data_IF_403277991705
#
_entry.id   IF_403277991705
#
_cell.length_a   1.000
_cell.length_b   1.000
_cell.length_c   1.000
_cell.angle_alpha   90.00
_cell.angle_beta   90.00
_cell.angle_gamma   90.00
#
_symmetry.space_group_name_H-M   'P 1'
#
loop_
_entity.id
_entity.type
_entity.pdbx_description
1 polymer ?
#
# COMPACT_ATOMS: atom_id res chain seq x y z
N UNK A 1 19.38 -6.23 4.84
CA UNK A 1 18.02 -5.79 5.45
C UNK A 1 16.83 -5.96 4.33
N UNK A 2 16.33 -6.28 4.70
CA UNK A 2 14.56 -6.73 3.60
C UNK A 2 13.97 -5.05 4.19
N UNK A 3 13.56 -4.24 3.95
CA UNK A 3 12.76 -3.25 4.27
C UNK A 3 11.47 -3.84 4.29
N UNK A 4 10.62 -3.65 5.45
CA UNK A 4 9.30 -4.23 5.80
C UNK A 4 8.47 -3.59 4.60
N UNK A 5 7.26 -4.49 3.88
CA UNK A 5 6.75 -3.67 2.58
C UNK A 5 5.62 -5.09 2.56
N UNK A 6 4.48 -4.27 1.72
CA UNK A 6 3.13 -4.89 1.23
C UNK A 6 3.21 -5.18 0.22
N UNK A 7 2.63 -6.40 -0.27
CA UNK A 7 2.27 -6.93 -1.57
C UNK A 7 0.94 -6.18 -1.84
N UNK A 8 0.42 -5.31 -2.80
CA UNK A 8 -0.66 -4.75 -3.54
C UNK A 8 -0.83 -5.08 -5.02
N UNK A 9 -2.01 -5.90 -4.67
CA UNK A 9 -2.49 -6.07 -6.41
C UNK A 9 -3.58 -5.05 -6.77
N UNK A 10 -3.07 -4.67 -7.82
CA UNK A 10 -3.47 -3.70 -8.76
C UNK A 10 -4.20 -4.02 -10.29
N UNK A 11 -5.03 -4.34 -10.12
CA UNK A 11 -5.61 -4.82 -11.19
C UNK A 11 -5.17 -6.64 -11.78
N UNK A 12 -3.96 -6.12 -12.86
CA UNK A 12 -2.98 -7.55 -13.28
C UNK A 12 -2.17 -7.37 -12.52
N UNK A 13 -1.49 -6.72 -11.87
CA UNK A 13 -0.43 -6.54 -11.54
C UNK A 13 -0.14 -6.71 -10.07
N UNK A 14 0.96 -6.70 -9.85
CA UNK A 14 1.52 -6.84 -8.07
C UNK A 14 2.95 -5.67 -8.10
N UNK A 15 2.58 -4.95 -7.09
CA UNK A 15 3.19 -3.49 -6.64
C UNK A 15 3.61 -3.60 -5.24
N UNK A 16 4.96 -3.98 -4.75
CA UNK A 16 5.46 -4.09 -3.51
C UNK A 16 5.53 -2.78 -2.81
N UNK A 17 5.06 -1.97 -2.01
CA UNK A 17 4.71 -0.87 -1.28
C UNK A 17 5.63 -1.30 -0.09
N UNK A 18 7.49 -0.58 -0.49
CA UNK A 18 7.76 -0.31 0.83
C UNK A 18 7.88 0.76 1.84
N UNK A 19 9.25 0.34 2.99
CA UNK A 19 9.06 1.24 3.91
C UNK A 19 7.31 1.12 4.72
N UNK A 20 7.10 -0.14 4.94
CA UNK A 20 5.38 -0.19 6.13
C UNK A 20 6.29 -0.47 7.20
N UNK A 21 5.46 0.45 8.40
CA UNK A 21 5.71 -0.09 9.80
C UNK A 21 4.42 0.05 10.24
N UNK A 22 4.75 -0.37 12.13
CA UNK A 22 3.69 -0.75 12.43
C UNK A 22 2.62 0.67 13.00
N UNK A 23 3.06 1.54 13.03
CA UNK A 23 2.61 2.94 13.19
C UNK A 23 2.49 3.43 11.68
N UNK A 24 2.48 2.91 10.74
CA UNK A 24 2.13 3.73 9.32
C UNK A 24 0.62 3.42 9.00
N UNK A 25 0.04 4.94 9.23
CA UNK A 25 -1.48 4.83 8.89
C UNK A 25 -2.06 4.40 7.69
N UNK A 26 -3.36 4.61 7.79
CA UNK A 26 -3.80 4.01 6.22
C UNK A 26 -3.62 5.12 5.16
N UNK A 27 -3.80 6.41 5.82
CA UNK A 27 -3.39 7.62 5.11
C UNK A 27 -1.56 7.68 4.48
N UNK A 28 -1.00 7.39 5.00
CA UNK A 28 0.06 6.99 4.32
C UNK A 28 0.36 5.94 3.71
N UNK A 29 -0.24 4.79 3.89
CA UNK A 29 -0.18 3.52 2.89
C UNK A 29 -0.84 4.10 1.46
N UNK A 30 -2.43 4.50 1.67
CA UNK A 30 -2.22 5.50 0.53
C UNK A 30 -1.63 6.17 -0.10
N UNK A 31 -1.16 6.76 0.09
CA UNK A 31 0.03 7.96 -0.15
C UNK A 31 1.28 7.72 -1.07
N UNK A 32 1.49 6.05 -0.37
CA UNK A 32 2.48 5.13 -1.17
C UNK A 32 2.11 4.74 -2.50
N UNK A 33 0.71 3.77 -2.14
CA UNK A 33 0.51 3.63 -2.92
C UNK A 33 0.02 4.34 -4.22
N UNK A 34 -0.31 5.51 -4.04
CA UNK A 34 -0.59 6.60 -5.17
C UNK A 34 0.80 6.61 -6.04
N UNK A 35 1.84 6.93 -5.39
CA UNK A 35 3.16 6.99 -5.52
C UNK A 35 3.29 5.91 -6.82
N UNK A 36 3.38 4.80 -6.61
CA UNK A 36 3.38 3.14 -7.27
C UNK A 36 2.40 3.78 -8.29
N UNK A 37 0.99 3.61 -7.92
CA UNK A 37 0.19 3.32 -9.11
C UNK A 37 -0.52 4.78 -9.93
N UNK A 38 -0.50 5.57 -9.61
CA UNK A 38 -0.74 6.82 -10.22
C UNK A 38 -2.64 6.95 -9.21
N UNK A 39 -2.96 6.36 -8.71
CA UNK A 39 -4.20 6.13 -8.03
C UNK A 39 -4.39 7.16 -7.58
N UNK A 40 -5.15 8.18 -7.24
CA UNK A 40 -5.22 8.97 -5.87
C UNK A 40 -5.78 8.03 -4.68
N UNK A 41 -5.81 8.55 -3.30
CA UNK A 41 -5.91 8.19 -2.43
C UNK A 41 -7.68 7.86 -2.20
N UNK A 42 -8.54 8.97 -2.49
CA UNK A 42 -10.12 8.70 -2.09
C UNK A 42 -10.43 7.85 -3.35
N UNK A 43 -9.59 7.94 -4.37
CA UNK A 43 -10.22 6.17 -4.97
C UNK A 43 -9.56 5.14 -5.03
N UNK A 44 -8.97 5.06 -3.73
CA UNK A 44 -8.73 3.67 -3.29
C UNK A 44 -9.44 2.74 -2.01
N UNK A 45 -9.69 1.98 -2.80
CA UNK A 45 -10.39 1.03 -1.85
C UNK A 45 -9.81 -0.50 -1.61
N UNK A 46 -9.01 -0.09 0.09
CA UNK A 46 -8.02 -1.45 0.55
C UNK A 46 -9.00 -2.85 0.81
N UNK A 47 -9.00 -3.52 -0.15
CA UNK A 47 -9.68 -4.91 0.10
C UNK A 47 -8.51 -5.75 1.08
N UNK A 48 -9.11 -6.37 1.83
CA UNK A 48 -8.94 -7.81 2.55
C UNK A 48 -7.22 -7.05 3.37
N UNK A 49 -7.43 -5.76 3.73
CA UNK A 49 -6.16 -5.08 4.93
C UNK A 49 -6.62 -5.96 6.02
N UNK A 50 -5.65 -6.94 6.56
CA UNK A 50 -5.94 -7.26 8.03
C UNK A 50 -4.63 -6.98 8.55
N UNK A 51 -5.33 -6.77 9.82
CA UNK A 51 -4.14 -6.30 10.86
C UNK A 51 -3.75 -7.54 11.71
N UNK A 52 -2.78 -8.11 11.43
CA UNK A 52 -2.23 -9.49 11.62
C UNK A 52 -2.04 -9.17 13.87
#
# INVERSE_FOLDING_TARGET
METPGIIVKWGTELRVIKDIYDDTTIAELKARIYEETGVKPERQKLLNLRTI
#
